data_IF_769797408694
#
_entry.id   IF_769797408694
#
_cell.length_a   1.000
_cell.length_b   1.000
_cell.length_c   1.000
_cell.angle_alpha   90.00
_cell.angle_beta   90.00
_cell.angle_gamma   90.00
#
_symmetry.space_group_name_H-M   'P 1'
#
loop_
_entity.id
_entity.type
_entity.pdbx_description
1 polymer ?
#
# COMPACT_ATOMS: atom_id res chain seq x y z
N UNK A 1 -10.87 -89.97 6.35
CA UNK A 1 -11.15 -89.71 4.88
C UNK A 1 -10.28 -88.30 4.28
N UNK A 2 -9.66 -88.89 2.85
CA UNK A 2 -8.71 -88.78 1.92
C UNK A 2 -8.51 -87.13 1.49
N UNK A 3 -8.09 -86.33 1.15
CA UNK A 3 -6.34 -86.87 0.64
C UNK A 3 -6.13 -85.35 -0.38
N UNK A 4 -5.18 -84.57 -0.39
CA UNK A 4 -4.51 -84.09 -1.47
C UNK A 4 -5.20 -82.25 -2.44
N UNK A 5 -4.83 -81.83 -2.32
CA UNK A 5 -4.03 -80.73 -3.37
C UNK A 5 -4.96 -80.63 -4.22
N UNK A 6 -4.41 -79.33 -5.59
CA UNK A 6 -4.98 -78.31 -6.05
C UNK A 6 -5.26 -77.87 -7.44
N UNK A 7 -4.84 -76.92 -8.04
CA UNK A 7 -5.72 -75.57 -8.82
C UNK A 7 -5.91 -75.86 -10.03
N UNK A 8 -6.73 -74.90 -11.17
CA UNK A 8 -6.04 -75.07 -12.48
C UNK A 8 -7.66 -73.29 -12.49
N UNK A 9 -6.58 -72.10 -12.77
CA UNK A 9 -6.26 -71.78 -14.21
C UNK A 9 -7.38 -70.93 -15.53
N UNK A 10 -7.24 -70.02 -15.58
CA UNK A 10 -7.60 -69.04 -16.76
C UNK A 10 -7.66 -67.95 -17.42
N UNK A 11 -6.56 -67.45 -17.95
CA UNK A 11 -6.26 -66.65 -18.84
C UNK A 11 -6.17 -67.00 -20.55
N UNK A 12 -6.46 -66.28 -21.16
CA UNK A 12 -5.19 -65.35 -22.18
C UNK A 12 -5.94 -64.48 -22.23
N UNK A 13 -4.83 -63.10 -22.71
CA UNK A 13 -3.86 -62.30 -23.80
C UNK A 13 -5.14 -61.73 -25.08
N UNK A 14 -5.16 -60.43 -25.28
CA UNK A 14 -3.74 -59.73 -26.07
C UNK A 14 -3.74 -58.46 -25.81
N UNK A 15 -2.75 -57.91 -26.07
CA UNK A 15 -1.85 -56.84 -26.78
C UNK A 15 -2.41 -55.23 -27.27
N UNK A 16 -2.20 -54.19 -27.43
CA UNK A 16 -1.61 -53.42 -28.00
C UNK A 16 -2.64 -52.20 -28.67
N UNK A 17 -2.20 -51.24 -28.71
CA UNK A 17 -0.72 -49.95 -28.91
C UNK A 17 -1.33 -48.64 -28.83
N UNK A 18 -0.36 -47.93 -28.47
CA UNK A 18 0.07 -46.53 -28.18
C UNK A 18 -0.94 -45.44 -28.97
N UNK A 19 -1.22 -44.58 -29.04
CA UNK A 19 -0.63 -43.32 -29.31
C UNK A 19 -1.13 -42.04 -28.88
N UNK A 20 -0.61 -41.17 -28.85
CA UNK A 20 -0.20 -39.78 -27.84
C UNK A 20 -1.62 -38.64 -29.10
N UNK A 21 -2.10 -38.16 -28.21
CA UNK A 21 -2.44 -36.75 -29.27
C UNK A 21 -3.56 -35.61 -27.91
N UNK A 22 -3.19 -34.67 -27.40
CA UNK A 22 -4.13 -33.45 -27.09
C UNK A 22 -3.82 -32.57 -27.94
N UNK A 23 -4.28 -31.43 -27.81
CA UNK A 23 -5.95 -31.17 -27.91
C UNK A 23 -6.37 -30.29 -29.10
N UNK A 24 -7.30 -29.44 -29.39
CA UNK A 24 -7.17 -28.50 -29.96
C UNK A 24 -8.77 -27.86 -29.06
N UNK A 25 -8.64 -26.50 -28.83
CA UNK A 25 -8.76 -25.73 -29.17
C UNK A 25 -9.55 -25.16 -30.97
N UNK A 26 -10.18 -23.55 -30.52
CA UNK A 26 -10.68 -22.49 -31.55
C UNK A 26 -11.30 -24.05 -33.13
N UNK A 27 -13.00 -23.76 -33.45
CA UNK A 27 -13.43 -23.44 -34.50
C UNK A 27 -14.96 -23.77 -33.93
N UNK A 28 -15.82 -22.35 -34.27
CA UNK A 28 -16.10 -21.69 -35.71
C UNK A 28 -16.82 -20.33 -35.27
N UNK A 29 -16.34 -19.47 -35.71
CA UNK A 29 -17.87 -18.77 -36.49
C UNK A 29 -18.20 -18.82 -37.86
N UNK A 30 -19.32 -17.83 -37.68
CA UNK A 30 -20.16 -18.15 -38.99
C UNK A 30 -21.00 -18.45 -39.33
N UNK A 31 -22.29 -18.46 -38.86
CA UNK A 31 -24.06 -18.16 -40.00
C UNK A 31 -24.51 -17.53 -39.15
N UNK A 32 -25.18 -16.45 -39.16
CA UNK A 32 -25.66 -16.38 -40.56
C UNK A 32 -25.82 -14.43 -40.97
N UNK A 33 -25.51 -13.92 -42.01
CA UNK A 33 -25.80 -12.74 -42.75
C UNK A 33 -27.05 -12.20 -42.96
N UNK A 34 -27.66 -11.12 -43.14
CA UNK A 34 -28.92 -10.80 -44.09
C UNK A 34 -30.18 -10.53 -43.43
N UNK A 35 -30.53 -9.38 -42.76
CA UNK A 35 -31.42 -7.80 -43.84
C UNK A 35 -30.33 -7.10 -43.42
N UNK A 36 -30.35 -6.41 -44.91
CA UNK A 36 -30.36 -5.00 -45.01
C UNK A 36 -31.43 -4.39 -46.09
N UNK A 37 -31.60 -3.44 -45.28
CA UNK A 37 -32.10 -2.11 -46.15
C UNK A 37 -33.62 -1.68 -46.01
N UNK A 38 -33.53 -0.21 -45.61
CA UNK A 38 -32.56 1.16 -45.67
C UNK A 38 -33.67 2.15 -45.22
N UNK A 39 -33.29 2.97 -44.34
CA UNK A 39 -33.68 4.36 -44.22
C UNK A 39 -32.28 5.55 -43.99
N UNK A 40 -32.79 6.52 -44.20
CA UNK A 40 -31.18 7.32 -44.74
C UNK A 40 -31.90 8.03 -42.92
N UNK A 41 -30.71 8.88 -43.08
CA UNK A 41 -30.21 9.93 -41.62
C UNK A 41 -30.94 11.01 -42.04
N UNK A 42 -31.41 12.04 -40.58
CA UNK A 42 -30.65 13.67 -40.53
C UNK A 42 -29.61 13.21 -39.30
N UNK A 43 -28.61 13.96 -39.01
CA UNK A 43 -27.46 14.11 -38.43
C UNK A 43 -28.07 14.85 -36.74
N UNK A 44 -28.08 13.84 -35.60
CA UNK A 44 -28.33 14.43 -34.73
C UNK A 44 -27.13 14.55 -34.35
N UNK A 45 -27.40 15.44 -33.04
CA UNK A 45 -25.80 15.65 -32.17
C UNK A 45 -25.00 14.25 -31.34
N UNK A 46 -24.12 13.80 -31.49
CA UNK A 46 -23.70 12.96 -30.18
C UNK A 46 -23.35 14.44 -29.06
N UNK A 47 -24.07 14.33 -27.98
CA UNK A 47 -23.45 14.15 -26.66
C UNK A 47 -22.98 13.59 -25.99
N UNK A 48 -21.59 13.49 -26.17
CA UNK A 48 -20.92 12.98 -25.25
C UNK A 48 -21.37 12.45 -23.27
N UNK A 49 -21.60 11.58 -23.25
CA UNK A 49 -21.67 11.36 -22.34
C UNK A 49 -20.21 10.57 -21.58
N UNK A 50 -19.62 11.23 -21.22
CA UNK A 50 -18.12 10.99 -20.57
C UNK A 50 -18.63 11.22 -18.73
N UNK A 51 -18.41 9.93 -18.53
CA UNK A 51 -18.16 9.98 -16.73
C UNK A 51 -17.38 10.45 -16.46
N UNK A 52 -18.02 11.92 -15.95
CA UNK A 52 -16.64 12.71 -15.04
C UNK A 52 -16.71 11.83 -14.04
N UNK A 53 -15.42 11.21 -13.96
CA UNK A 53 -14.62 10.91 -12.04
C UNK A 53 -14.54 11.58 -11.20
N UNK A 54 -15.04 11.91 -10.51
CA UNK A 54 -14.38 13.05 -9.32
C UNK A 54 -13.07 12.81 -8.76
N UNK A 55 -12.34 13.58 -9.14
CA UNK A 55 -10.88 13.84 -8.40
C UNK A 55 -9.70 13.42 -8.86
N UNK A 56 -8.84 14.80 -9.62
CA UNK A 56 -7.45 14.50 -9.89
C UNK A 56 -6.68 14.06 -9.44
N UNK A 57 -5.92 13.05 -9.57
CA UNK A 57 -4.23 12.76 -9.78
C UNK A 57 -3.75 14.48 -9.43
N UNK A 58 -2.87 14.69 -8.83
CA UNK A 58 -2.56 16.15 -8.11
C UNK A 58 -1.69 16.34 -9.36
N UNK A 59 -1.75 16.95 -10.61
CA UNK A 59 -1.33 17.35 -11.22
C UNK A 59 -0.16 18.77 -10.65
N UNK A 60 1.23 18.78 -10.26
CA UNK A 60 2.04 19.31 -9.32
C UNK A 60 2.58 20.27 -10.71
N UNK A 61 1.67 21.34 -10.79
CA UNK A 61 2.56 22.16 -11.59
C UNK A 61 3.32 22.78 -11.19
N UNK A 62 4.98 22.81 -11.28
CA UNK A 62 5.98 23.30 -10.81
C UNK A 62 6.64 24.64 -11.69
N UNK A 63 6.96 25.82 -10.87
CA UNK A 63 7.55 27.14 -11.10
C UNK A 63 8.81 26.78 -11.60
N UNK A 64 9.49 27.98 -12.37
CA UNK A 64 10.89 27.41 -12.66
C UNK A 64 11.97 27.27 -11.63
N UNK A 65 12.10 27.60 -10.28
CA UNK A 65 12.80 27.67 -9.14
C UNK A 65 12.97 25.96 -8.84
N UNK A 66 11.21 25.50 -8.84
CA UNK A 66 11.38 24.26 -8.60
C UNK A 66 11.59 23.07 -9.74
N UNK A 67 11.45 23.71 -10.99
CA UNK A 67 11.79 22.83 -11.47
C UNK A 67 13.14 22.52 -11.97
N UNK A 68 14.09 23.90 -12.03
CA UNK A 68 15.57 23.97 -11.69
C UNK A 68 15.90 22.78 -10.16
N UNK A 69 15.34 22.91 -9.37
CA UNK A 69 15.68 22.37 -8.58
C UNK A 69 15.73 20.86 -8.69
N UNK A 70 14.52 20.25 -8.99
CA UNK A 70 13.94 19.02 -9.69
C UNK A 70 15.41 18.29 -10.73
N UNK A 71 15.75 19.24 -11.69
CA UNK A 71 16.49 19.16 -12.72
C UNK A 71 17.96 18.90 -12.21
N UNK A 72 18.26 20.30 -11.24
CA UNK A 72 19.56 20.11 -10.66
C UNK A 72 20.52 21.02 -11.33
N UNK A 73 19.95 22.20 -12.03
CA UNK A 73 20.52 23.25 -12.84
C UNK A 73 19.85 24.46 -12.41
N UNK A 74 20.27 25.87 -12.83
CA UNK A 74 20.47 26.69 -12.44
C UNK A 74 18.54 27.50 -13.08
N UNK A 75 17.90 28.16 -12.17
CA UNK A 75 16.45 28.75 -13.16
C UNK A 75 16.76 29.21 -14.42
N UNK A 76 17.61 29.92 -14.48
CA UNK A 76 18.10 31.11 -15.83
C UNK A 76 18.56 29.72 -16.81
N UNK A 77 18.93 28.07 -16.71
CA UNK A 77 19.18 27.75 -17.60
C UNK A 77 17.59 26.62 -17.90
N UNK A 78 16.96 26.52 -16.99
CA UNK A 78 15.16 26.33 -17.49
C UNK A 78 14.32 27.02 -18.21
N UNK A 79 14.58 28.68 -17.69
CA UNK A 79 14.11 29.46 -18.60
C UNK A 79 14.78 29.74 -19.81
N UNK A 80 15.79 29.18 -20.10
CA UNK A 80 16.42 29.10 -21.51
C UNK A 80 16.16 28.14 -22.34
N UNK A 81 16.18 26.86 -21.70
CA UNK A 81 15.66 25.42 -22.51
C UNK A 81 14.08 25.83 -22.70
N UNK A 82 13.26 26.15 -21.81
CA UNK A 82 11.66 26.77 -22.19
C UNK A 82 11.60 27.75 -23.14
N UNK A 83 12.41 28.84 -23.31
CA UNK A 83 12.36 29.94 -24.54
C UNK A 83 12.47 28.83 -25.92
N UNK A 84 14.00 27.72 -25.54
CA UNK A 84 13.96 27.28 -27.11
C UNK A 84 12.81 26.15 -27.63
N UNK A 85 12.14 25.68 -26.63
CA UNK A 85 11.62 24.68 -26.97
C UNK A 85 11.91 23.49 -26.19
N UNK A 86 12.98 23.71 -25.75
CA UNK A 86 13.64 22.12 -25.22
C UNK A 86 12.79 21.41 -24.01
N UNK A 87 12.01 22.12 -23.28
CA UNK A 87 11.81 22.18 -21.98
C UNK A 87 9.52 22.14 -22.66
N UNK A 88 9.28 21.92 -22.16
CA UNK A 88 7.46 21.56 -22.30
C UNK A 88 6.75 22.25 -20.99
N UNK A 89 6.65 23.57 -21.42
CA UNK A 89 5.75 24.64 -20.53
C UNK A 89 5.09 25.26 -21.14
N UNK A 90 3.92 25.82 -20.29
CA UNK A 90 2.95 26.73 -20.15
C UNK A 90 3.46 28.07 -19.27
N UNK A 91 3.33 29.27 -20.80
CA UNK A 91 3.85 30.69 -20.05
C UNK A 91 3.06 31.59 -19.96
N UNK A 92 2.47 32.13 -19.30
CA UNK A 92 1.60 33.97 -19.08
C UNK A 92 2.49 34.79 -19.12
N UNK A 93 3.42 34.68 -19.95
CA UNK A 93 4.24 36.24 -20.49
C UNK A 93 5.29 36.48 -19.43
N UNK A 94 5.14 36.05 -18.18
CA UNK A 94 6.54 36.72 -16.98
C UNK A 94 6.84 35.39 -16.64
N UNK A 95 5.93 34.12 -16.31
CA UNK A 95 6.21 32.91 -15.22
C UNK A 95 6.18 31.65 -15.75
N UNK A 96 6.87 30.80 -15.42
CA UNK A 96 6.86 29.37 -16.40
C UNK A 96 6.70 28.21 -15.53
N UNK A 97 5.50 27.51 -15.72
CA UNK A 97 4.64 26.49 -15.13
C UNK A 97 5.32 25.45 -15.96
N UNK A 98 5.51 24.34 -15.41
CA UNK A 98 5.66 22.80 -15.69
C UNK A 98 5.15 21.50 -14.99
N UNK A 99 4.67 21.05 -15.79
CA UNK A 99 3.91 19.44 -15.19
C UNK A 99 5.49 19.08 -15.21
N UNK A 100 5.56 18.27 -13.58
CA UNK A 100 6.20 17.55 -12.57
C UNK A 100 6.34 16.19 -13.52
N UNK A 101 5.74 15.45 -14.08
CA UNK A 101 5.39 14.22 -14.88
C UNK A 101 6.12 14.21 -15.95
N UNK A 102 5.96 15.59 -17.17
CA UNK A 102 6.35 15.50 -18.01
C UNK A 102 7.20 16.02 -18.08
N UNK A 103 8.14 17.03 -16.80
CA UNK A 103 9.27 17.38 -16.84
C UNK A 103 10.53 16.20 -16.28
N UNK A 104 9.48 15.48 -15.64
CA UNK A 104 10.77 13.88 -14.91
C UNK A 104 11.07 13.03 -16.44
N UNK A 105 9.57 12.98 -17.35
CA UNK A 105 10.04 12.22 -18.53
C UNK A 105 11.29 12.58 -19.54
N UNK A 106 11.30 14.24 -19.34
CA UNK A 106 11.37 14.97 -20.40
C UNK A 106 13.96 14.63 -19.93
N UNK A 107 13.87 15.06 -18.31
CA UNK A 107 15.26 14.31 -17.88
C UNK A 107 15.62 13.04 -17.76
N UNK A 108 14.84 12.12 -18.08
CA UNK A 108 15.04 10.51 -18.07
C UNK A 108 16.03 10.56 -19.42
N UNK A 109 15.22 11.09 -20.12
CA UNK A 109 14.97 11.23 -21.61
C UNK A 109 16.13 11.92 -22.24
N UNK A 110 17.10 12.65 -21.66
CA UNK A 110 18.26 13.28 -21.49
C UNK A 110 19.74 12.89 -21.14
N UNK A 111 19.25 11.76 -20.35
CA UNK A 111 20.44 11.25 -19.45
C UNK A 111 20.48 11.81 -18.62
N UNK A 112 20.20 13.09 -18.10
CA UNK A 112 20.23 13.79 -16.72
C UNK A 112 19.53 12.81 -16.05
N UNK A 113 20.34 13.01 -14.69
CA UNK A 113 20.38 12.47 -13.23
C UNK A 113 18.94 12.82 -12.84
N UNK A 114 18.20 12.46 -12.79
CA UNK A 114 17.11 13.86 -11.80
C UNK A 114 17.20 13.89 -10.59
N UNK A 115 18.03 14.62 -10.07
CA UNK A 115 18.47 14.99 -9.02
C UNK A 115 16.86 15.40 -7.87
N UNK A 116 16.15 15.20 -8.38
CA UNK A 116 14.87 15.54 -7.37
C UNK A 116 15.74 16.41 -5.72
N UNK A 117 15.37 17.73 -6.34
CA UNK A 117 15.51 18.50 -4.71
C UNK A 117 14.77 18.06 -4.18
N UNK A 118 15.00 16.87 -3.41
CA UNK A 118 14.70 17.04 -2.03
C UNK A 118 15.20 17.63 -1.30
N UNK A 119 14.15 18.57 -0.66
CA UNK A 119 14.69 19.66 0.39
C UNK A 119 15.46 18.84 1.37
N UNK A 120 16.70 19.87 1.30
CA UNK A 120 17.72 18.83 1.78
C UNK A 120 17.24 18.22 3.04
N UNK A 121 17.28 16.45 2.88
CA UNK A 121 16.71 15.86 3.25
C UNK A 121 17.76 15.88 4.65
N UNK A 122 17.12 16.94 5.84
CA UNK A 122 17.81 16.72 7.01
C UNK A 122 18.48 15.14 6.92
N UNK A 123 19.48 14.54 7.70
CA UNK A 123 20.02 13.20 7.62
C UNK A 123 18.90 12.38 8.44
N UNK A 124 18.36 11.27 7.89
CA UNK A 124 17.17 10.52 8.55
C UNK A 124 16.92 10.81 9.83
N UNK A 125 16.28 11.91 10.16
CA UNK A 125 16.24 11.99 11.79
C UNK A 125 16.35 10.57 12.54
N UNK A 126 17.42 10.15 12.88
CA UNK A 126 17.26 9.04 13.91
C UNK A 126 16.29 8.77 15.05
N UNK A 127 15.53 8.59 14.37
CA UNK A 127 13.98 8.32 15.53
C UNK A 127 13.92 6.81 16.10
N UNK A 128 13.99 6.98 17.37
CA UNK A 128 14.16 5.19 17.82
C UNK A 128 12.11 5.23 17.87
N UNK A 129 12.29 4.06 18.08
CA UNK A 129 10.86 2.97 18.06
C UNK A 129 10.17 3.84 19.57
N UNK A 130 11.29 3.80 20.11
CA UNK A 130 10.16 4.53 21.73
C UNK A 130 9.50 6.30 21.63
N UNK A 131 10.04 6.61 20.61
CA UNK A 131 9.81 8.13 20.43
C UNK A 131 8.69 8.09 19.35
N UNK A 132 9.14 7.35 18.55
CA UNK A 132 7.38 7.39 17.61
C UNK A 132 6.16 6.58 18.46
N UNK A 133 6.21 5.54 19.29
CA UNK A 133 5.80 5.34 20.19
C UNK A 133 4.73 6.76 20.87
N UNK A 134 5.59 7.16 21.35
CA UNK A 134 5.47 8.62 22.94
C UNK A 134 4.58 9.28 21.80
N UNK A 135 4.83 9.35 20.46
CA UNK A 135 4.07 10.54 19.28
C UNK A 135 2.57 9.95 18.87
N UNK A 136 2.68 8.73 19.23
CA UNK A 136 1.21 8.01 18.66
C UNK A 136 0.77 7.57 20.09
N UNK A 137 0.95 7.24 20.98
CA UNK A 137 0.55 7.23 22.46
C UNK A 137 0.41 5.67 22.26
N UNK A 138 -0.36 4.87 23.63
CA UNK A 138 -0.94 3.53 24.23
C UNK A 138 -2.27 3.52 24.53
N UNK A 139 -3.40 3.20 23.24
CA UNK A 139 -4.44 3.76 23.36
C UNK A 139 -4.84 2.21 24.36
N UNK A 140 -6.11 2.34 25.24
CA UNK A 140 -6.69 0.83 25.87
C UNK A 140 -8.01 1.18 25.98
N UNK A 141 -8.24 -0.08 26.04
CA UNK A 141 -9.93 -0.48 25.56
C UNK A 141 -10.29 0.05 24.25
N UNK A 142 -9.73 -0.53 23.51
CA UNK A 142 -10.32 -0.06 21.59
C UNK A 142 -11.61 -0.76 21.57
N UNK A 143 -12.50 -0.73 21.27
CA UNK A 143 -14.19 -0.45 21.17
C UNK A 143 -14.19 -1.36 19.37
N UNK A 144 -14.88 -2.28 19.30
CA UNK A 144 -15.37 -2.96 18.23
C UNK A 144 -15.44 -4.79 18.02
N UNK A 145 -16.53 -4.57 17.00
CA UNK A 145 -16.78 -6.44 17.34
C UNK A 145 -15.83 -6.87 15.65
N UNK A 146 -15.44 -6.01 14.71
CA UNK A 146 -14.76 -6.31 13.85
C UNK A 146 -13.34 -5.65 13.16
N UNK A 147 -12.98 -5.85 12.28
CA UNK A 147 -11.98 -4.96 12.03
C UNK A 147 -11.91 -3.33 11.85
N UNK A 148 -12.89 -3.52 11.13
CA UNK A 148 -13.32 -1.96 10.22
C UNK A 148 -13.70 -1.45 11.72
N UNK A 149 -14.80 -2.07 12.90
CA UNK A 149 -14.68 -1.22 14.26
C UNK A 149 -13.46 -1.09 15.13
N UNK A 150 -12.70 -1.33 14.89
CA UNK A 150 -11.39 -1.53 16.06
C UNK A 150 -10.68 -0.51 14.87
N UNK A 151 -10.54 -0.68 13.77
CA UNK A 151 -9.78 0.58 12.82
C UNK A 151 -10.41 1.88 12.76
N UNK A 152 -11.99 2.15 13.17
CA UNK A 152 -12.44 3.08 13.29
C UNK A 152 -12.48 4.00 14.92
N UNK A 153 -12.72 2.90 15.51
CA UNK A 153 -12.11 3.65 17.19
C UNK A 153 -10.61 3.67 17.32
N UNK A 154 -9.87 3.12 16.57
CA UNK A 154 -8.35 4.18 16.50
C UNK A 154 -8.29 5.02 15.83
N UNK A 155 -9.08 5.01 14.97
CA UNK A 155 -8.69 6.75 13.85
C UNK A 155 -9.52 7.67 14.80
N UNK A 156 -10.30 7.29 15.24
CA UNK A 156 -11.10 8.20 16.42
C UNK A 156 -10.37 8.44 17.25
N UNK A 157 -9.50 7.77 17.85
CA UNK A 157 -8.97 8.10 19.10
C UNK A 157 -7.00 8.66 19.11
N UNK A 158 -6.84 8.06 18.08
CA UNK A 158 -5.04 8.54 17.93
C UNK A 158 -4.66 9.67 17.65
N UNK A 159 -3.81 10.17 18.32
CA UNK A 159 -3.20 11.37 18.00
C UNK A 159 -3.13 11.86 16.41
N UNK A 160 -3.60 12.99 16.24
CA UNK A 160 -3.42 13.36 14.46
C UNK A 160 -3.18 14.77 14.42
N UNK A 161 -2.46 15.77 13.57
CA UNK A 161 -2.10 17.16 13.65
C UNK A 161 -3.82 17.82 13.53
N UNK A 162 -3.71 18.75 13.64
CA UNK A 162 -4.96 19.68 13.42
C UNK A 162 -5.30 20.07 11.88
N UNK A 163 -6.45 19.80 11.78
CA UNK A 163 -6.76 20.20 10.15
C UNK A 163 -6.58 18.34 9.46
N UNK A 164 -6.40 17.26 10.16
CA UNK A 164 -6.14 15.98 9.18
C UNK A 164 -7.73 15.41 9.47
N UNK A 165 -8.33 14.69 9.04
CA UNK A 165 -10.06 14.30 9.13
C UNK A 165 -9.31 12.91 9.19
N UNK A 166 -10.30 12.46 10.10
CA UNK A 166 -10.36 10.64 11.05
C UNK A 166 -11.09 10.39 9.43
N UNK A 167 -11.92 10.37 9.00
CA UNK A 167 -12.31 9.57 8.54
C UNK A 167 -11.42 9.40 7.34
N UNK A 168 -10.63 10.22 6.40
CA UNK A 168 -9.68 10.06 5.55
C UNK A 168 -8.70 8.84 5.85
N UNK A 169 -8.32 8.69 7.39
CA UNK A 169 -7.89 8.03 8.26
C UNK A 169 -8.25 6.32 8.10
N UNK A 170 -9.24 6.89 8.61
CA UNK A 170 -9.97 5.17 8.65
C UNK A 170 -10.35 4.80 7.59
N UNK A 171 -10.82 5.26 6.75
CA UNK A 171 -11.02 5.08 4.94
C UNK A 171 -10.03 4.01 4.50
N UNK A 172 -8.51 4.76 4.63
CA UNK A 172 -7.40 3.97 3.87
C UNK A 172 -7.14 3.39 4.65
N UNK A 173 -7.12 3.12 5.75
CA UNK A 173 -7.26 1.75 6.97
C UNK A 173 -7.87 0.65 6.11
N UNK A 174 -9.11 0.72 5.95
CA UNK A 174 -10.31 -0.27 5.66
C UNK A 174 -9.96 -0.52 4.65
N UNK A 175 -9.32 0.12 3.32
CA UNK A 175 -8.78 -0.38 2.10
C UNK A 175 -7.77 -1.14 1.82
N UNK A 176 -7.03 -1.03 3.10
CA UNK A 176 -5.73 -1.19 3.07
C UNK A 176 -5.86 -2.69 3.80
N UNK A 177 -7.19 -2.86 4.47
CA UNK A 177 -6.85 -4.03 5.12
C UNK A 177 -8.34 -5.16 4.49
N UNK A 178 -9.01 -4.46 3.59
CA UNK A 178 -9.52 -5.19 2.90
C UNK A 178 -9.02 -6.18 1.53
N UNK A 179 -7.59 -5.56 1.06
CA UNK A 179 -6.71 -6.16 0.49
C UNK A 179 -6.20 -7.27 0.29
N UNK A 180 -5.80 -7.40 1.98
CA UNK A 180 -5.32 -8.15 2.99
C UNK A 180 -5.46 -8.04 4.24
N UNK A 181 -5.19 -9.20 5.08
CA UNK A 181 -5.23 -9.19 6.52
C UNK A 181 -3.71 -8.61 6.95
N UNK A 182 -4.04 -7.71 8.15
CA UNK A 182 -2.81 -7.08 8.79
C UNK A 182 -2.37 -7.46 9.79
N UNK A 183 -3.23 -8.77 9.99
CA UNK A 183 -3.03 -9.55 11.35
C UNK A 183 -1.90 -10.65 10.96
N UNK A 184 -0.74 -10.26 11.58
CA UNK A 184 0.49 -11.44 11.18
C UNK A 184 0.36 -12.95 12.36
N UNK A 185 -0.60 -12.45 13.02
CA UNK A 185 -0.16 -13.68 14.52
C UNK A 185 -0.03 -13.41 15.74
N UNK A 186 -0.26 -14.17 16.64
CA UNK A 186 0.24 -13.64 18.10
C UNK A 186 -0.85 -12.52 18.70
N UNK A 187 -2.14 -12.69 18.50
CA UNK A 187 -2.96 -11.72 18.36
C UNK A 187 -2.74 -10.26 18.12
N UNK A 188 -1.86 -10.20 17.40
CA UNK A 188 -1.44 -8.99 16.40
C UNK A 188 -1.84 -8.31 15.36
N UNK A 189 -2.02 -7.31 14.65
CA UNK A 189 -2.08 -7.08 14.06
C UNK A 189 -1.42 -5.35 13.66
N UNK A 190 -0.89 -5.05 12.63
CA UNK A 190 0.00 -3.92 11.88
C UNK A 190 -0.81 -2.78 10.80
N UNK A 191 -2.10 -2.44 11.14
CA UNK A 191 -2.89 -1.76 10.41
C UNK A 191 -2.08 -0.46 9.77
N UNK A 192 -1.83 0.16 8.34
CA UNK A 192 -1.59 1.06 7.83
C UNK A 192 -2.11 1.77 6.99
N UNK A 193 -1.91 2.91 6.68
CA UNK A 193 -2.46 3.08 5.07
C UNK A 193 -1.75 2.61 4.39
N UNK A 194 -1.45 2.46 3.10
CA UNK A 194 -1.12 1.97 1.70
C UNK A 194 0.21 2.95 1.30
N UNK A 195 -0.49 4.43 1.29
CA UNK A 195 0.74 5.51 1.07
C UNK A 195 0.65 6.21 2.17
N UNK A 196 2.14 6.05 2.38
CA UNK A 196 2.42 7.24 3.52
C UNK A 196 2.34 8.31 2.74
N UNK A 197 1.84 9.42 3.60
CA UNK A 197 1.13 10.53 3.63
C UNK A 197 1.64 11.69 4.83
N UNK A 198 2.09 12.91 4.45
CA UNK A 198 2.38 14.01 4.97
C UNK A 198 1.22 14.55 6.33
N UNK A 199 -0.06 14.30 5.66
CA UNK A 199 -1.90 14.40 6.20
C UNK A 199 -1.95 13.79 7.33
N UNK A 200 -0.70 12.98 7.79
CA UNK A 200 -1.32 12.41 9.12
C UNK A 200 -0.29 12.67 10.39
N UNK A 201 0.45 14.07 9.99
CA UNK A 201 1.98 13.73 10.75
C UNK A 201 2.96 14.24 9.88
N UNK A 202 4.01 15.06 10.51
CA UNK A 202 5.06 15.52 9.82
C UNK A 202 6.23 14.25 10.05
N UNK A 203 5.99 13.91 10.98
CA UNK A 203 6.99 12.76 11.35
C UNK A 203 6.07 11.84 11.98
N UNK A 204 7.02 10.45 11.74
CA UNK A 204 6.04 8.74 11.50
C UNK A 204 5.87 8.79 13.14
N UNK A 205 4.68 8.05 13.20
CA UNK A 205 3.88 7.65 14.38
C UNK A 205 3.97 6.40 14.99
N UNK A 206 3.70 5.55 15.55
CA UNK A 206 3.50 4.01 16.09
C UNK A 206 2.36 4.72 17.34
N UNK A 207 1.19 4.12 17.30
CA UNK A 207 0.20 3.87 18.15
C UNK A 207 -0.10 2.60 18.42
N UNK A 208 0.12 2.14 19.63
CA UNK A 208 -0.21 0.65 20.51
C UNK A 208 -1.22 0.87 20.58
N UNK A 209 -2.64 0.45 20.37
CA UNK A 209 -3.94 0.20 20.40
C UNK A 209 -4.49 -1.48 21.35
N UNK A 210 -4.55 -1.48 22.81
CA UNK A 210 -5.03 -2.52 23.24
C UNK A 210 -6.80 -2.06 23.49
N UNK A 211 -7.07 -3.75 22.34
CA UNK A 211 -8.91 -4.05 22.18
C UNK A 211 -9.22 -3.76 23.56
N UNK A 212 -10.67 -4.03 23.82
CA UNK A 212 -11.29 -4.38 25.25
C UNK A 212 -11.42 -5.69 24.88
N UNK A 213 -11.97 -6.38 23.79
CA UNK A 213 -12.03 -7.44 23.54
C UNK A 213 -11.58 -8.36 22.12
N UNK A 214 -10.83 -9.26 22.34
CA UNK A 214 -10.48 -9.57 21.08
C UNK A 214 -11.20 -10.45 19.92
N UNK A 215 -10.70 -9.37 18.64
CA UNK A 215 -11.55 -9.25 17.35
C UNK A 215 -11.02 -10.40 16.23
N UNK A 216 -12.00 -11.29 16.21
CA UNK A 216 -11.42 -12.28 14.61
C UNK A 216 -10.67 -11.57 13.31
N UNK A 217 -9.53 -11.89 12.71
CA UNK A 217 -9.05 -10.74 12.17
C UNK A 217 -7.93 -11.73 11.17
N UNK A 218 -9.28 -12.41 10.82
CA UNK A 218 -8.16 -13.43 9.57
C UNK A 218 -6.81 -13.94 9.52
N UNK A 219 -6.13 -13.72 11.10
CA UNK A 219 -4.88 -13.99 11.28
C UNK A 219 -4.29 -15.07 10.59
N UNK A 220 -2.92 -15.51 10.12
CA UNK A 220 -2.00 -17.02 9.55
C UNK A 220 -2.60 -17.67 10.86
N UNK A 221 -2.32 -17.51 11.86
CA UNK A 221 -2.16 -18.09 13.06
C UNK A 221 -3.80 -18.54 13.22
N UNK A 222 -4.84 -18.02 12.99
CA UNK A 222 -6.11 -17.81 13.40
C UNK A 222 -6.38 -17.46 14.63
N UNK A 223 -5.44 -16.82 15.11
CA UNK A 223 -5.79 -16.27 16.67
C UNK A 223 -6.31 -15.17 16.21
N UNK A 224 -7.34 -14.69 17.68
CA UNK A 224 -8.22 -13.36 17.88
C UNK A 224 -7.17 -12.46 18.06
N UNK A 225 -7.18 -11.35 17.41
CA UNK A 225 -6.22 -10.19 17.49
C UNK A 225 -6.87 -9.12 19.03
N UNK A 226 -5.83 -9.01 19.67
CA UNK A 226 -5.92 -7.98 21.09
C UNK A 226 -5.06 -6.56 20.92
N UNK A 227 -4.27 -6.46 20.31
CA UNK A 227 -3.17 -5.44 20.08
C UNK A 227 -3.01 -5.39 18.89
N UNK A 228 -3.49 -4.00 18.39
CA UNK A 228 -3.26 -3.47 16.67
C UNK A 228 -1.97 -2.11 17.26
N UNK A 229 -0.91 -2.29 16.13
CA UNK A 229 0.10 -1.03 15.80
C UNK A 229 -0.21 -0.47 15.13
N UNK A 230 -0.51 0.41 14.92
CA UNK A 230 -1.32 1.78 13.60
C UNK A 230 -0.10 2.30 13.24
N UNK A 231 0.73 1.98 12.20
CA UNK A 231 2.12 2.85 11.27
C UNK A 231 1.23 3.99 10.64
N UNK A 232 2.06 5.56 10.73
CA UNK A 232 1.98 6.67 10.44
C UNK A 232 3.24 7.08 10.30
N UNK A 233 2.69 7.53 9.22
CA UNK A 233 4.88 8.05 8.78
C UNK A 233 4.02 9.17 6.99
N UNK A 234 5.28 10.05 6.81
CA UNK A 234 4.76 11.00 5.82
C UNK A 234 5.40 10.64 4.61
N UNK A 235 6.65 9.61 4.62
CA UNK A 235 7.44 9.24 3.46
C UNK A 235 7.87 7.16 4.21
N UNK A 236 7.12 7.15 2.38
CA UNK A 236 8.10 5.04 2.36
C UNK A 236 9.19 4.77 2.98
N UNK A 237 10.16 5.68 2.89
CA UNK A 237 11.46 5.09 3.42
C UNK A 237 11.21 5.50 5.10
N UNK A 238 10.39 5.85 5.91
CA UNK A 238 10.25 6.15 7.36
C UNK A 238 9.18 5.45 7.63
N UNK A 239 8.12 4.91 6.89
CA UNK A 239 7.21 3.96 6.65
C UNK A 239 8.04 2.55 6.96
N UNK A 240 8.73 2.07 6.45
CA UNK A 240 9.62 0.63 5.98
C UNK A 240 10.79 0.69 7.14
N UNK A 241 11.35 1.95 7.86
CA UNK A 241 12.22 2.29 8.99
C UNK A 241 11.17 1.44 9.92
N UNK A 242 10.06 2.06 10.18
CA UNK A 242 9.39 1.65 11.60
C UNK A 242 8.62 0.56 11.62
N UNK A 243 7.99 0.01 10.57
CA UNK A 243 7.87 -1.31 10.21
C UNK A 243 9.18 -2.33 10.62
N UNK A 244 9.93 -1.88 10.04
CA UNK A 244 11.11 -3.33 10.16
C UNK A 244 11.08 -3.29 11.96
N UNK A 245 11.29 -2.02 12.72
CA UNK A 245 11.63 -2.16 13.93
C UNK A 245 10.78 -2.53 14.88
N UNK A 246 9.00 -2.40 14.49
CA UNK A 246 8.13 -2.90 15.32
C UNK A 246 8.32 -4.33 14.58
N UNK A 247 8.58 -4.98 13.34
CA UNK A 247 8.54 -6.78 13.69
C UNK A 247 9.81 -6.88 13.92
N UNK A 248 10.49 -6.58 14.20
CA UNK A 248 12.18 -6.43 15.24
C UNK A 248 11.49 -6.78 16.70
N UNK A 249 11.09 -5.54 17.49
CA UNK A 249 10.35 -6.18 18.72
C UNK A 249 9.74 -7.29 18.57
N UNK A 250 8.69 -7.63 17.38
CA UNK A 250 7.63 -8.61 17.49
C UNK A 250 8.24 -10.08 17.66
N UNK A 251 9.46 -10.00 17.01
CA UNK A 251 10.16 -11.47 17.42
C UNK A 251 10.69 -11.83 18.96
N UNK A 252 10.45 -10.59 19.77
CA UNK A 252 11.01 -10.97 21.38
C UNK A 252 9.95 -11.61 21.47
N UNK A 253 10.06 -13.02 22.14
CA UNK A 253 9.34 -13.71 23.14
C UNK A 253 8.32 -12.73 24.18
N UNK A 254 9.54 -11.77 24.99
CA UNK A 254 9.03 -11.15 25.77
C UNK A 254 8.32 -10.04 25.48
N UNK A 255 8.38 -9.27 24.50
CA UNK A 255 7.55 -8.23 24.08
C UNK A 255 6.19 -8.79 23.36
N UNK A 256 6.60 -9.38 22.93
CA UNK A 256 4.88 -10.38 22.25
C UNK A 256 4.06 -10.88 23.85
N UNK A 257 4.62 -11.27 25.13
CA UNK A 257 3.90 -11.54 26.37
C UNK A 257 3.48 -9.61 26.87
N UNK A 258 4.63 -9.07 26.49
CA UNK A 258 3.65 -7.70 27.26
C UNK A 258 2.36 -7.20 26.44
N UNK A 259 2.31 -7.42 24.98
CA UNK A 259 1.36 -7.42 24.63
C UNK A 259 -0.01 -7.95 25.19
N UNK A 260 0.52 -9.57 25.43
CA UNK A 260 -0.95 -10.56 25.57
C UNK A 260 -1.35 -9.94 27.14
N UNK A 261 -0.39 -9.02 27.67
CA UNK A 261 -1.00 -8.94 28.99
C UNK A 261 -1.52 -7.70 29.32
N UNK A 262 -1.34 -7.22 28.32
CA UNK A 262 -1.70 -5.63 27.92
C UNK A 262 -0.50 -4.65 29.28
N UNK A 263 0.23 -4.78 29.47
CA UNK A 263 1.21 -4.29 29.97
C UNK A 263 1.68 -2.91 30.36
N UNK A 264 1.97 -2.72 31.64
CA UNK A 264 1.56 -1.10 31.67
C UNK A 264 2.54 -0.49 30.89
N UNK A 265 2.19 1.22 30.66
CA UNK A 265 2.80 1.61 29.62
C UNK A 265 4.87 1.99 29.78
N UNK A 266 4.66 2.16 30.96
CA UNK A 266 5.52 2.21 31.76
C UNK A 266 6.92 1.20 31.25
N UNK A 267 5.97 -0.31 31.43
CA UNK A 267 7.02 -1.23 31.37
C UNK A 267 7.54 -1.35 30.04
N UNK A 268 6.14 -0.94 28.63
CA UNK A 268 6.42 -1.52 27.52
C UNK A 268 7.55 -0.28 26.90
N UNK A 269 7.14 1.02 27.26
CA UNK A 269 8.02 2.01 26.82
C UNK A 269 9.85 1.84 26.95
N UNK A 270 9.87 1.04 28.63
CA UNK A 270 11.09 0.62 28.93
C UNK A 270 11.93 -0.42 28.23
N UNK A 271 11.00 -1.80 28.23
CA UNK A 271 11.32 -2.73 26.95
C UNK A 271 11.63 -2.17 25.55
N UNK A 272 11.09 -1.38 24.83
CA UNK A 272 11.63 -0.53 23.51
C UNK A 272 13.11 0.11 24.07
N UNK A 273 12.95 0.71 25.02
CA UNK A 273 14.27 1.40 25.18
C UNK A 273 15.57 0.50 25.05
N UNK A 274 15.13 -0.57 26.14
CA UNK A 274 16.37 -1.69 26.14
C UNK A 274 16.56 -2.19 25.28
N UNK A 275 15.38 -2.65 24.13
CA UNK A 275 16.03 -4.17 23.31
C UNK A 275 15.73 -3.55 21.95
N UNK A 276 15.26 -2.37 21.66
CA UNK A 276 15.29 -1.93 20.28
C UNK A 276 16.74 -1.89 19.66
N UNK A 277 17.11 -2.55 17.96
CA UNK A 277 18.11 -2.23 17.49
C UNK A 277 19.03 -1.03 17.25
N UNK A 278 20.17 -0.84 17.44
CA UNK A 278 21.30 -0.06 17.38
C UNK A 278 20.98 0.64 16.25
N UNK A 279 20.91 1.81 15.47
CA UNK A 279 20.68 2.72 14.22
C UNK A 279 22.11 1.99 13.26
N UNK A 280 21.86 1.19 12.43
CA UNK A 280 23.32 0.98 11.55
C UNK A 280 23.11 2.15 10.49
#
# INVERSE_FOLDING_TARGET
MRACLPPSVGSPATARSSRTRAPPWWASSQALRASQAASRTPRARRIGARIAGPFPFHAMVLTVPEAAAMLGVSPDTVRRWARQGLLKGRSDGAEWSFDAHDLERWARAQGLSVRASRPAASPPRRQPLGEALRRGGILRGLRGATPDDVLQSMAAACPLPEGARREDLWEQLKQRERLFSTAIGHGIALPHPRTPSPAFGAEPALVLGFLEQPVAWRSIDQQPVHAVFLILSPTAQQHLQLLSRVAYMLRLPAFVELMARQAPDAEILRTVAEREPPQA
#
